data_IF_959039211511
#
_entry.id   IF_959039211511
#
_cell.length_a   1.000
_cell.length_b   1.000
_cell.length_c   1.000
_cell.angle_alpha   90.00
_cell.angle_beta   90.00
_cell.angle_gamma   90.00
#
_symmetry.space_group_name_H-M   'P 1'
#
loop_
_entity.id
_entity.type
_entity.pdbx_description
1 polymer ?
#
# COMPACT_ATOMS: atom_id res chain seq x y z
N UNK A 1 -6.22 -4.89 -12.84
CA UNK A 1 -5.72 -3.66 -12.28
C UNK A 1 -4.78 -4.29 -10.93
N UNK A 2 -3.32 -4.05 -10.76
CA UNK A 2 -2.98 -4.73 -9.75
C UNK A 2 -3.12 -3.22 -8.35
N UNK A 3 -3.33 -3.74 -7.22
CA UNK A 3 -3.64 -3.05 -6.23
C UNK A 3 -2.46 -2.46 -5.79
N UNK A 4 -2.76 -1.30 -4.76
CA UNK A 4 -1.87 -0.66 -3.40
C UNK A 4 -2.16 -1.30 -2.26
N UNK A 5 -0.84 -2.21 -2.38
CA UNK A 5 -1.14 -2.93 -0.63
C UNK A 5 -0.60 -1.79 0.01
N UNK A 6 -1.14 -2.33 1.91
CA UNK A 6 -0.55 -1.92 2.90
C UNK A 6 0.46 -2.96 3.93
N UNK A 7 1.69 -2.62 3.66
CA UNK A 7 2.45 -3.72 4.36
C UNK A 7 2.84 -2.98 5.60
N UNK A 8 3.54 -3.89 6.55
CA UNK A 8 4.67 -3.89 7.74
C UNK A 8 5.31 -4.56 7.99
N UNK A 9 7.07 -3.53 8.44
CA UNK A 9 7.92 -3.86 8.64
C UNK A 9 7.92 -5.19 9.69
N UNK A 10 8.37 -6.74 9.24
CA UNK A 10 8.52 -7.52 10.04
C UNK A 10 10.02 -7.56 10.77
N UNK A 11 10.19 -7.25 11.89
CA UNK A 11 11.59 -7.75 12.54
C UNK A 11 11.75 -9.11 12.96
N UNK A 12 10.77 -9.99 13.05
CA UNK A 12 10.77 -11.01 13.44
C UNK A 12 11.61 -12.26 12.67
N UNK A 13 12.53 -13.09 13.58
CA UNK A 13 13.78 -13.40 12.74
C UNK A 13 13.22 -14.78 11.84
N UNK A 14 12.13 -15.17 11.78
CA UNK A 14 11.68 -15.84 11.01
C UNK A 14 11.27 -15.14 9.45
N UNK A 15 10.67 -14.04 9.58
CA UNK A 15 10.19 -13.08 8.48
C UNK A 15 10.69 -12.02 8.55
N UNK A 16 11.75 -11.84 8.48
CA UNK A 16 11.98 -10.51 8.36
C UNK A 16 11.77 -9.78 6.80
N UNK A 17 11.18 -8.75 7.05
CA UNK A 17 10.74 -8.23 5.31
C UNK A 17 9.16 -7.24 5.45
N UNK A 18 8.79 -7.61 4.30
CA UNK A 18 7.45 -6.99 4.29
C UNK A 18 6.36 -8.28 4.94
N UNK A 19 5.17 -7.74 5.21
CA UNK A 19 4.17 -8.46 5.60
C UNK A 19 3.08 -7.75 5.50
N UNK A 20 1.89 -8.65 5.55
CA UNK A 20 0.51 -7.92 5.99
C UNK A 20 0.42 -7.72 7.19
N UNK A 21 0.06 -6.27 7.65
CA UNK A 21 -0.55 -6.34 9.04
C UNK A 21 -1.37 -7.80 10.39
N UNK A 22 -1.79 -8.14 9.44
CA UNK A 22 -2.39 -9.06 10.15
C UNK A 22 -1.58 -10.37 10.40
N UNK A 23 -0.17 -10.80 9.96
CA UNK A 23 0.68 -10.91 9.86
C UNK A 23 1.62 -11.09 11.02
N UNK A 24 1.84 -10.04 11.83
CA UNK A 24 2.69 -9.42 12.54
C UNK A 24 2.28 -10.50 14.03
N UNK A 25 3.03 -10.62 15.04
CA UNK A 25 2.45 -10.77 16.42
C UNK A 25 2.14 -9.85 16.86
N UNK A 26 1.23 -10.62 17.78
CA UNK A 26 0.24 -9.72 18.50
C UNK A 26 1.55 -8.78 19.29
N UNK A 27 0.54 -7.51 19.58
CA UNK A 27 1.15 -6.18 20.64
C UNK A 27 2.52 -6.06 19.64
N UNK A 28 3.04 -6.00 18.49
CA UNK A 28 4.06 -5.12 17.56
C UNK A 28 3.59 -4.61 17.38
N UNK A 29 4.20 -3.02 17.85
CA UNK A 29 4.50 -2.02 16.30
C UNK A 29 5.05 -1.64 15.78
N UNK A 30 4.29 -1.85 14.33
CA UNK A 30 5.37 -1.65 13.44
C UNK A 30 4.73 -0.70 12.51
N UNK A 31 5.99 0.57 11.89
CA UNK A 31 5.34 0.95 10.92
C UNK A 31 4.93 0.57 9.56
N UNK A 32 3.72 0.77 8.98
CA UNK A 32 2.98 0.60 7.68
C UNK A 32 3.43 1.58 6.72
N UNK A 33 3.82 0.93 5.45
CA UNK A 33 4.09 1.44 4.06
C UNK A 33 2.74 1.26 2.84
N UNK A 34 2.72 1.97 2.02
CA UNK A 34 2.13 1.13 1.00
C UNK A 34 3.01 0.84 -0.19
N UNK A 35 2.68 -0.48 -0.79
CA UNK A 35 3.47 -0.84 -2.09
C UNK A 35 2.67 -1.23 -3.12
N UNK A 36 3.37 -1.44 -4.22
CA UNK A 36 2.62 -2.41 -5.38
C UNK A 36 3.64 -3.48 -5.81
N UNK A 37 3.08 -4.77 -6.02
CA UNK A 37 3.98 -5.79 -6.35
C UNK A 37 3.93 -5.57 -7.55
N UNK A 38 5.14 -5.67 -9.00
CA UNK A 38 5.69 -5.73 -9.91
C UNK A 38 6.66 -7.37 -10.23
N UNK A 39 5.51 -7.52 -11.63
CA UNK A 39 5.97 -8.54 -12.61
C UNK A 39 7.43 -8.72 -12.89
N UNK A 40 7.33 -6.89 -13.64
CA UNK A 40 8.45 -6.71 -14.65
C UNK A 40 9.25 -5.41 -14.84
N UNK A 41 10.45 -5.28 -15.66
CA UNK A 41 10.83 -4.22 -15.77
C UNK A 41 9.92 -2.68 -16.26
N UNK A 42 9.10 -2.46 -15.85
CA UNK A 42 8.65 -1.43 -15.98
C UNK A 42 7.68 -1.44 -14.91
N UNK A 43 7.22 -0.16 -15.15
CA UNK A 43 6.15 0.80 -14.26
C UNK A 43 4.90 0.06 -14.66
N UNK A 44 3.82 -0.16 -14.36
CA UNK A 44 2.40 -0.37 -14.90
C UNK A 44 1.70 1.28 -14.95
N UNK A 45 0.85 1.06 -15.77
CA UNK A 45 0.15 2.15 -15.96
C UNK A 45 -0.66 2.94 -14.74
N UNK A 46 -1.38 1.80 -14.04
CA UNK A 46 -2.53 2.08 -13.09
C UNK A 46 -1.92 1.06 -12.00
N UNK A 47 -3.35 1.40 -10.88
CA UNK A 47 -2.98 0.47 -10.22
C UNK A 47 -4.64 0.91 -9.15
N UNK A 48 -5.14 0.24 -8.42
CA UNK A 48 -6.48 0.43 -7.18
C UNK A 48 -5.49 1.02 -6.20
N UNK A 49 -6.05 1.97 -5.43
CA UNK A 49 -6.07 2.51 -4.48
C UNK A 49 -6.99 2.44 -3.16
N UNK A 50 -7.45 1.85 -2.44
CA UNK A 50 -8.18 2.01 -1.70
C UNK A 50 -8.29 3.02 -0.80
N UNK A 51 -8.86 3.89 -0.56
CA UNK A 51 -9.63 5.08 0.51
C UNK A 51 -10.40 4.67 1.83
N UNK A 52 -10.47 5.44 2.31
CA UNK A 52 -12.12 5.25 3.21
C UNK A 52 -12.09 7.07 3.04
N UNK A 53 -13.24 7.60 2.55
CA UNK A 53 -13.99 8.66 2.69
C UNK A 53 -15.21 8.95 3.52
N UNK A 54 -15.14 9.21 4.72
CA UNK A 54 -16.24 9.68 5.77
C UNK A 54 -16.97 8.28 6.27
N UNK A 55 -15.83 7.23 6.33
CA UNK A 55 -16.17 5.98 6.87
C UNK A 55 -16.61 4.95 5.88
N UNK A 56 -16.76 5.34 4.65
CA UNK A 56 -16.90 4.05 3.15
C UNK A 56 -16.16 4.17 2.91
N UNK A 57 -15.56 2.45 2.65
CA UNK A 57 -14.25 2.18 2.10
C UNK A 57 -14.51 2.37 0.45
N UNK A 58 -14.09 3.17 -0.31
CA UNK A 58 -13.93 3.59 -1.69
C UNK A 58 -12.53 2.87 -2.45
N UNK A 59 -12.77 2.38 -3.77
CA UNK A 59 -11.60 2.33 -4.84
C UNK A 59 -11.48 3.19 -5.88
N UNK A 60 -10.46 4.13 -5.86
CA UNK A 60 -9.51 5.27 -6.20
C UNK A 60 -8.60 4.45 -7.51
N UNK A 61 -8.93 4.56 -8.52
CA UNK A 61 -7.82 4.99 -9.63
C UNK A 61 -6.16 5.56 -10.02
N UNK A 62 -5.39 5.07 -9.36
CA UNK A 62 -3.93 5.79 -9.45
C UNK A 62 -3.27 4.96 -10.63
N UNK A 63 -3.31 6.74 -11.35
CA UNK A 63 -3.06 6.08 -12.68
C UNK A 63 -1.66 7.09 -13.02
N UNK A 64 -0.52 6.69 -13.46
CA UNK A 64 0.50 6.96 -14.05
C UNK A 64 0.61 8.09 -15.21
N UNK A 65 1.18 9.67 -14.54
CA UNK A 65 1.49 10.71 -15.01
C UNK A 65 2.87 11.02 -15.49
N UNK A 66 3.64 10.34 -15.10
CA UNK A 66 5.20 10.22 -15.69
C UNK A 66 6.06 9.02 -14.86
N UNK A 67 7.36 9.43 -15.31
CA UNK A 67 7.85 7.88 -15.18
C UNK A 67 7.85 7.24 -13.50
N UNK A 68 7.84 7.84 -12.51
CA UNK A 68 7.48 7.67 -11.59
C UNK A 68 6.45 8.43 -10.64
N UNK A 69 5.76 8.95 -11.31
CA UNK A 69 4.32 9.76 -10.94
C UNK A 69 3.36 9.26 -11.48
N UNK A 70 2.49 9.34 -10.11
CA UNK A 70 0.82 8.85 -10.18
C UNK A 70 0.24 9.85 -9.70
N UNK A 71 -1.29 9.63 -10.17
CA UNK A 71 -2.09 10.82 -9.69
C UNK A 71 -3.41 9.71 -9.67
N UNK A 72 -4.17 10.41 -8.61
CA UNK A 72 -5.66 10.20 -8.22
C UNK A 72 -6.43 10.84 -7.99
N UNK A 73 -7.34 10.62 -9.08
CA UNK A 73 -8.58 11.71 -8.82
C UNK A 73 -9.72 11.51 -8.33
N UNK A 74 -10.32 12.38 -7.09
CA UNK A 74 -11.16 12.61 -6.46
C UNK A 74 -12.45 13.21 -6.58
N UNK A 75 -13.42 12.95 -6.19
CA UNK A 75 -14.31 13.73 -6.44
C UNK A 75 -14.45 14.87 -5.68
N UNK A 76 -14.61 15.09 -4.62
CA UNK A 76 -14.37 16.36 -3.86
C UNK A 76 -13.04 16.81 -2.86
N UNK A 77 -12.24 16.23 -3.34
CA UNK A 77 -10.58 16.68 -2.97
C UNK A 77 -9.57 17.25 -3.87
N UNK A 78 -9.97 17.16 -4.87
CA UNK A 78 -8.92 17.52 -6.14
C UNK A 78 -8.20 16.04 -6.77
N UNK A 79 -6.91 16.55 -6.96
CA UNK A 79 -6.02 15.19 -7.75
C UNK A 79 -4.81 15.62 -6.43
N UNK A 80 -4.73 14.17 -6.12
CA UNK A 80 -3.43 13.64 -5.17
C UNK A 80 -2.34 12.93 -5.53
N UNK A 81 -1.43 13.11 -5.42
CA UNK A 81 0.29 12.86 -6.13
C UNK A 81 0.77 12.12 -5.23
N UNK A 82 1.23 10.85 -6.18
CA UNK A 82 2.34 10.09 -5.48
C UNK A 82 3.04 9.31 -6.46
N UNK A 83 4.70 9.20 -5.76
CA UNK A 83 5.88 8.79 -6.80
C UNK A 83 5.62 7.14 -5.92
N UNK A 84 6.32 6.17 -7.10
CA UNK A 84 6.87 4.97 -6.85
C UNK A 84 7.89 5.11 -6.93
N UNK A 85 8.88 4.49 -5.65
CA UNK A 85 10.07 4.43 -5.44
C UNK A 85 10.63 3.23 -5.26
N UNK A 86 11.65 2.80 -5.64
CA UNK A 86 12.57 1.33 -5.19
C UNK A 86 12.95 1.37 -3.26
N UNK A 87 12.12 0.12 -3.04
CA UNK A 87 12.51 0.03 -1.26
C UNK A 87 14.16 -0.42 -1.29
N UNK A 88 14.66 -0.02 0.24
CA UNK A 88 16.04 -0.91 -0.04
C UNK A 88 15.76 -2.48 -0.28
N UNK A 89 17.15 -2.82 -1.40
CA UNK A 89 17.22 -4.14 -1.63
C UNK A 89 16.46 -5.59 -0.49
N UNK A 90 16.76 -5.10 0.80
CA UNK A 90 16.30 -6.23 1.94
C UNK A 90 15.13 -5.96 2.49
N UNK A 91 13.87 -5.42 2.03
CA UNK A 91 12.93 -5.20 2.03
C UNK A 91 11.94 -5.27 0.71
N UNK A 92 12.67 -5.67 0.02
CA UNK A 92 11.90 -5.43 -1.77
C UNK A 92 11.02 -6.46 -2.32
N UNK A 93 11.15 -7.55 -0.96
CA UNK A 93 10.16 -8.77 -1.32
C UNK A 93 9.50 -8.96 0.11
N UNK A 94 7.93 -9.85 -0.37
CA UNK A 94 7.08 -9.75 0.33
C UNK A 94 7.71 -10.81 1.26
N UNK A 95 7.52 -10.88 2.08
CA UNK A 95 8.02 -12.23 3.15
C UNK A 95 6.80 -13.05 3.76
N UNK A 96 5.67 -12.82 3.73
CA UNK A 96 4.60 -13.44 3.96
C UNK A 96 4.11 -14.81 3.62
N UNK A 97 2.88 -14.80 3.83
CA UNK A 97 1.72 -16.33 3.78
C UNK A 97 0.76 -16.00 3.03
N UNK A 98 0.26 -14.71 2.91
CA UNK A 98 -0.60 -14.22 1.92
C UNK A 98 -0.35 -15.03 0.53
N UNK A 99 -1.45 -15.63 -0.36
CA UNK A 99 -1.60 -15.37 -2.17
C UNK A 99 -2.05 -13.90 -2.88
N UNK A 100 -1.95 -12.96 -1.96
CA UNK A 100 -2.39 -11.57 -2.58
C UNK A 100 -0.84 -11.19 -3.10
N UNK A 101 0.22 -11.29 -2.86
CA UNK A 101 1.39 -10.59 -3.26
C UNK A 101 1.76 -12.12 -3.79
N UNK A 102 2.24 -12.34 -4.95
CA UNK A 102 2.60 -13.97 -5.71
C UNK A 102 4.27 -14.09 -5.22
N UNK A 103 5.24 -14.66 -4.86
CA UNK A 103 6.43 -15.40 -4.56
C UNK A 103 7.53 -14.58 -6.01
N UNK A 104 8.44 -13.76 -5.87
CA UNK A 104 9.30 -13.33 -6.08
C UNK A 104 8.96 -11.90 -6.88
N UNK A 105 7.67 -11.49 -6.77
CA UNK A 105 7.36 -10.08 -6.96
C UNK A 105 8.20 -9.12 -6.25
N UNK A 106 8.58 -8.06 -7.24
CA UNK A 106 8.91 -7.30 -6.39
C UNK A 106 8.51 -6.20 -5.85
N UNK A 107 8.74 -5.49 -4.76
CA UNK A 107 8.15 -4.40 -3.63
C UNK A 107 8.33 -2.93 -4.28
N UNK A 108 7.50 -2.47 -4.64
CA UNK A 108 8.36 -1.10 -4.75
C UNK A 108 7.18 0.52 -3.73
N UNK A 109 7.47 0.83 -3.22
CA UNK A 109 6.86 1.97 -2.25
C UNK A 109 6.33 3.18 -2.99
N UNK A 110 5.03 3.52 -2.74
CA UNK A 110 4.23 4.61 -3.12
C UNK A 110 4.00 5.34 -2.07
N UNK A 111 4.56 6.86 -2.32
CA UNK A 111 5.07 8.06 -1.29
C UNK A 111 4.25 8.81 -2.22
N UNK A 112 3.10 9.49 -0.76
CA UNK A 112 2.60 10.93 -1.12
C UNK A 112 3.58 11.82 -1.51
N UNK A 113 3.24 13.12 -2.55
CA UNK A 113 4.43 13.86 -2.92
C UNK A 113 3.90 15.25 -1.96
N UNK A 114 2.74 15.29 -1.14
CA UNK A 114 2.40 16.47 -0.47
C UNK A 114 1.56 15.95 0.76
N UNK A 115 2.57 15.03 2.15
CA UNK A 115 2.19 14.93 2.83
C UNK A 115 1.48 15.51 4.05
N UNK A 116 1.32 16.76 4.11
CA UNK A 116 0.44 17.91 4.70
C UNK A 116 -0.62 17.95 4.06
N UNK A 117 -0.94 17.94 2.96
CA UNK A 117 -2.38 17.90 2.41
C UNK A 117 -3.17 16.43 3.07
N UNK A 118 -2.37 15.37 2.91
CA UNK A 118 -2.80 14.19 3.00
C UNK A 118 -2.91 13.81 4.75
N UNK A 119 -2.57 14.38 5.92
CA UNK A 119 -2.90 14.59 7.11
C UNK A 119 -4.03 15.42 7.11
N UNK A 120 -4.21 17.15 6.99
CA UNK A 120 -4.93 17.91 6.35
C UNK A 120 -6.51 16.69 5.89
N UNK A 121 -6.56 16.28 4.92
CA UNK A 121 -7.75 15.67 4.23
C UNK A 121 -8.08 14.39 5.87
N UNK A 122 -7.12 13.77 6.40
CA UNK A 122 -7.20 12.64 7.32
C UNK A 122 -8.33 13.61 8.57
N UNK A 123 -7.42 14.88 9.24
CA UNK A 123 -8.06 15.45 9.87
C UNK A 123 -9.46 16.11 10.11
N UNK A 124 -9.48 16.79 8.88
CA UNK A 124 -10.64 17.79 8.26
C UNK A 124 -11.94 17.26 7.76
N UNK A 125 -11.42 15.95 6.97
CA UNK A 125 -12.43 15.16 5.95
C UNK A 125 -12.69 14.33 6.62
N UNK A 126 -11.77 13.39 7.17
CA UNK A 126 -11.96 12.16 7.62
C UNK A 126 -11.38 11.17 6.41
N UNK A 127 -10.98 11.62 5.48
CA UNK A 127 -10.55 11.09 3.90
C UNK A 127 -8.58 10.37 3.96
N UNK A 128 -9.09 9.16 3.73
CA UNK A 128 -7.28 8.42 4.23
C UNK A 128 -7.51 7.58 3.29
N UNK A 129 -6.37 7.39 2.50
CA UNK A 129 -5.49 6.03 1.69
C UNK A 129 -5.50 4.87 2.89
N UNK A 130 -5.96 3.40 2.43
CA UNK A 130 -5.66 2.21 3.13
C UNK A 130 -5.21 1.34 2.74
N UNK A 131 -5.22 1.21 1.61
CA UNK A 131 -4.78 0.30 0.29
C UNK A 131 -5.71 -0.52 0.84
N UNK A 132 -4.69 -1.94 0.14
CA UNK A 132 -5.76 -3.50 -0.14
C UNK A 132 -4.76 -4.31 1.44
N UNK A 133 -5.66 -4.86 2.22
CA UNK A 133 -4.65 -5.24 3.32
C UNK A 133 -5.23 -6.74 2.78
N UNK A 134 -4.92 -8.03 3.51
CA UNK A 134 -5.13 -9.28 3.86
C UNK A 134 -6.15 -9.49 4.81
N UNK A 135 -7.67 -9.08 4.49
CA UNK A 135 -8.38 -9.60 5.52
C UNK A 135 -8.69 -11.14 6.03
N UNK A 136 -8.56 -11.94 4.68
CA UNK A 136 -8.71 -13.55 4.99
C UNK A 136 -7.88 -14.30 5.87
N UNK A 137 -7.02 -13.56 6.17
CA UNK A 137 -5.81 -14.46 7.25
C UNK A 137 -6.47 -14.64 8.91
N UNK A 138 -7.55 -14.02 9.06
CA UNK A 138 -8.49 -14.39 10.03
C UNK A 138 -9.46 -15.37 10.28
N UNK A 139 -9.97 -15.85 9.17
CA UNK A 139 -10.55 -16.90 8.94
C UNK A 139 -10.12 -18.17 8.74
N UNK A 140 -8.55 -18.25 9.54
CA UNK A 140 -7.76 -19.57 9.53
C UNK A 140 -7.94 -20.39 10.90
N UNK A 141 -8.62 -19.34 11.52
CA UNK A 141 -8.54 -19.44 13.16
C UNK A 141 -9.86 -19.92 13.41
N UNK A 142 -10.69 -20.81 12.66
CA UNK A 142 -12.02 -21.51 12.76
C UNK A 142 -11.88 -22.77 13.26
#
# INVERSE_FOLDING_TARGET
MNPVYYLSYSDSPRNYGLVFPSELQEDTYSPGIWVVAQNYNGYENEFIFDAVDKGELISLNMVRIGNSVFQVSTANYGKIFFRIRSIHWYYNMYTGNSNLIKPGQRLLQVVPMDYRRLENLCREELFFFVGKVDNDLMRLID
#
